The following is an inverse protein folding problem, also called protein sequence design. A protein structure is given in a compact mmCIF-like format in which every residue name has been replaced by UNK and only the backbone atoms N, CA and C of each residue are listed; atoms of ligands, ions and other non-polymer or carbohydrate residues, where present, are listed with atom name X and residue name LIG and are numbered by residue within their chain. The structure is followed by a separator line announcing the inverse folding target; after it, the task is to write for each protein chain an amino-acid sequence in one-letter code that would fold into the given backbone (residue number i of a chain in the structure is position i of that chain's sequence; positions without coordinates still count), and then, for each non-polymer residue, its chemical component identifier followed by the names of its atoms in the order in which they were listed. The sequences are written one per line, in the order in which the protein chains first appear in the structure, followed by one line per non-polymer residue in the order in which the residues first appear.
data_IF_579208098575
#
_entry.id   IF_579208098575
#
_cell.length_a   1.000
_cell.length_b   1.000
_cell.length_c   1.000
_cell.angle_alpha   90.00
_cell.angle_beta   90.00
_cell.angle_gamma   90.00
#
_symmetry.space_group_name_H-M   'P 1'
#
loop_
_entity.id
_entity.type
_entity.pdbx_description
1 polymer ?
#
# COMPACT_ATOMS: atom_id res chain seq x y z
N UNK A 1 -30.17 -7.27 11.52
CA UNK A 1 -28.71 -8.03 11.62
C UNK A 1 -28.64 -9.09 10.36
N UNK A 2 -27.60 -8.31 9.28
CA UNK A 2 -27.94 -9.22 7.97
C UNK A 2 -26.56 -9.43 8.25
N UNK A 3 -26.00 -10.98 7.90
CA UNK A 3 -24.69 -11.51 8.12
C UNK A 3 -24.02 -10.67 7.32
N UNK A 4 -22.95 -10.19 7.55
CA UNK A 4 -21.74 -9.80 6.79
C UNK A 4 -21.42 -11.15 6.03
N UNK A 5 -21.42 -10.83 4.74
CA UNK A 5 -20.13 -11.10 3.81
C UNK A 5 -19.28 -11.48 4.86
N UNK A 6 -18.43 -12.30 4.53
CA UNK A 6 -16.76 -12.86 4.98
C UNK A 6 -16.11 -12.11 3.77
N UNK A 7 -16.25 -10.74 3.54
CA UNK A 7 -15.27 -10.42 2.61
C UNK A 7 -13.92 -10.60 3.21
N UNK A 8 -13.28 -10.69 2.10
CA UNK A 8 -11.43 -11.58 1.96
C UNK A 8 -11.21 -11.03 0.85
N UNK A 9 -10.15 -10.24 1.25
CA UNK A 9 -9.12 -10.47 -0.23
C UNK A 9 -7.49 -10.98 -0.22
N UNK A 10 -7.03 -11.68 -1.37
CA UNK A 10 -5.94 -12.30 -0.85
C UNK A 10 -4.47 -11.25 -1.17
N UNK A 11 -5.08 -10.56 -1.90
CA UNK A 11 -4.00 -9.06 -2.12
C UNK A 11 -4.81 -7.50 -1.88
N UNK A 12 -3.74 -7.26 -0.55
CA UNK A 12 -4.45 -5.63 -1.08
C UNK A 12 -3.21 -4.55 -0.97
N UNK A 13 -4.02 -3.63 -2.22
CA UNK A 13 -3.04 -2.47 -2.61
C UNK A 13 -3.64 -1.44 -2.21
N UNK A 14 -2.48 -0.69 -1.65
CA UNK A 14 -2.93 0.50 -0.68
C UNK A 14 -2.16 1.77 -1.62
N UNK A 15 -2.45 2.81 -1.83
CA UNK A 15 -2.66 3.91 -2.51
C UNK A 15 -2.39 5.33 -1.45
N UNK A 16 -2.11 6.42 -1.89
CA UNK A 16 -2.18 7.69 -0.85
C UNK A 16 -2.44 8.98 -1.75
N UNK A 17 -2.15 8.85 -2.86
CA UNK A 17 -2.64 10.14 -3.78
C UNK A 17 -3.78 9.82 -4.74
N UNK A 18 -4.53 10.90 -4.68
CA UNK A 18 -5.24 10.41 -6.19
C UNK A 18 -4.85 10.00 -7.48
N UNK A 19 -3.72 10.39 -8.04
CA UNK A 19 -3.16 10.22 -9.25
C UNK A 19 -3.00 8.59 -8.93
N UNK A 20 -2.01 8.17 -7.99
CA UNK A 20 -1.71 6.89 -7.85
C UNK A 20 -3.12 6.01 -7.58
N UNK A 21 -4.13 6.18 -6.68
CA UNK A 21 -5.68 5.78 -6.56
C UNK A 21 -6.00 4.86 -8.08
N UNK A 22 -6.06 6.37 -9.37
CA UNK A 22 -6.92 6.51 -10.21
C UNK A 22 -5.76 5.62 -11.76
N UNK A 23 -4.17 5.35 -11.32
CA UNK A 23 -3.07 4.58 -11.80
C UNK A 23 -3.90 3.56 -11.85
N UNK A 24 -3.81 2.73 -10.50
CA UNK A 24 -4.67 1.57 -10.04
C UNK A 24 -5.71 1.11 -10.53
N UNK A 25 -6.24 2.25 -10.34
CA UNK A 25 -8.29 1.59 -10.89
C UNK A 25 -7.76 1.30 -12.59
N UNK A 26 -7.37 2.40 -13.07
CA UNK A 26 -7.16 2.14 -14.94
C UNK A 26 -6.37 0.89 -15.17
N UNK A 27 -5.41 0.54 -14.52
CA UNK A 27 -4.69 -0.40 -14.79
C UNK A 27 -5.35 -2.16 -14.47
N UNK A 28 -5.82 -1.86 -13.35
CA UNK A 28 -6.92 -3.33 -12.64
C UNK A 28 -8.22 -3.13 -13.81
N UNK A 29 -8.69 -1.73 -14.45
CA UNK A 29 -10.19 -2.17 -15.60
C UNK A 29 -9.63 -2.51 -16.65
N UNK A 30 -8.79 -2.38 -16.95
CA UNK A 30 -7.99 -2.67 -18.44
C UNK A 30 -7.86 -4.38 -18.34
N UNK A 31 -6.93 -4.93 -17.08
CA UNK A 31 -6.29 -6.41 -16.57
C UNK A 31 -7.69 -6.95 -16.45
N UNK A 32 -8.65 -6.76 -15.65
CA UNK A 32 -9.74 -7.38 -15.35
C UNK A 32 -10.79 -7.55 -16.75
N UNK A 33 -11.17 -6.26 -17.58
CA UNK A 33 -12.25 -6.13 -17.93
C UNK A 33 -13.42 -5.49 -17.23
N UNK A 34 -12.87 -5.09 -16.04
CA UNK A 34 -14.58 -4.55 -15.31
C UNK A 34 -13.97 -3.44 -13.83
N UNK A 35 -15.09 -2.81 -14.27
CA UNK A 35 -14.70 -0.87 -12.97
C UNK A 35 -14.73 -2.15 -11.73
N UNK A 36 -13.85 -1.26 -10.71
CA UNK A 36 -13.81 -1.35 -9.01
C UNK A 36 -14.97 -1.08 -9.02
N UNK A 37 -15.79 -1.61 -8.03
CA UNK A 37 -17.04 -1.36 -7.10
C UNK A 37 -16.33 -1.11 -5.84
N UNK A 38 -17.26 0.04 -5.09
CA UNK A 38 -17.47 0.09 -3.68
C UNK A 38 -17.33 -0.79 -2.96
N UNK A 39 -16.75 -1.28 -1.84
CA UNK A 39 -17.36 -2.25 -0.77
C UNK A 39 -17.29 -1.36 0.83
N UNK A 40 -18.11 -1.28 1.68
CA UNK A 40 -18.12 -0.69 2.96
C UNK A 40 -17.94 -2.09 4.09
N UNK A 41 -17.02 -1.62 4.81
CA UNK A 41 -16.48 -2.71 5.90
C UNK A 41 -16.24 -1.99 7.27
N UNK A 42 -16.65 -2.00 8.37
CA UNK A 42 -16.80 -1.20 9.57
C UNK A 42 -16.64 0.12 9.58
N UNK A 43 -17.10 0.87 8.76
CA UNK A 43 -17.19 2.46 8.45
C UNK A 43 -16.47 2.79 7.85
N UNK A 44 -15.61 1.82 6.96
CA UNK A 44 -14.66 2.10 5.39
C UNK A 44 -14.65 1.70 3.76
N UNK A 45 -14.45 2.41 3.25
CA UNK A 45 -14.91 1.91 2.06
C UNK A 45 -13.22 1.36 1.67
N UNK A 46 -13.56 0.35 0.99
CA UNK A 46 -12.50 -0.23 -0.07
C UNK A 46 -12.50 -0.41 -1.63
N UNK A 47 -11.79 -0.59 -2.55
CA UNK A 47 -12.07 -0.98 -4.26
C UNK A 47 -12.29 -2.32 -4.32
N UNK A 48 -12.96 -3.08 -5.09
CA UNK A 48 -12.84 -4.38 -5.17
C UNK A 48 -12.38 -4.43 -6.49
N UNK A 49 -11.24 -4.81 -6.88
CA UNK A 49 -10.49 -5.03 -7.68
C UNK A 49 -11.06 -5.43 -9.02
N UNK A 50 -11.41 -6.45 -8.52
CA UNK A 50 -12.00 -7.73 -9.03
C UNK A 50 -10.87 -9.18 -8.76
N UNK A 51 -10.66 -9.61 -9.77
CA UNK A 51 -9.78 -11.26 -9.23
C UNK A 51 -8.74 -11.32 -10.74
N UNK A 52 -7.40 -11.14 -10.21
CA UNK A 52 -6.46 -11.35 -11.19
C UNK A 52 -5.93 -12.90 -11.20
N UNK A 53 -5.42 -13.72 -12.13
CA UNK A 53 -4.71 -15.64 -12.03
C UNK A 53 -5.58 -15.95 -10.80
N UNK A 54 -6.99 -15.92 -10.04
CA UNK A 54 -7.75 -16.63 -9.00
C UNK A 54 -7.38 -15.55 -7.86
N UNK A 55 -6.88 -14.79 -7.71
CA UNK A 55 -6.57 -13.79 -6.19
C UNK A 55 -7.35 -12.74 -6.40
N UNK A 56 -8.27 -12.57 -5.60
CA UNK A 56 -9.18 -10.99 -5.40
C UNK A 56 -8.11 -10.33 -4.64
N UNK A 57 -8.11 -9.25 -5.53
CA UNK A 57 -7.56 -7.92 -5.45
C UNK A 57 -8.46 -6.72 -4.82
N UNK A 58 -8.24 -6.29 -3.42
CA UNK A 58 -8.89 -5.05 -2.94
C UNK A 58 -7.79 -3.79 -3.10
N UNK A 59 -8.55 -2.68 -3.27
CA UNK A 59 -7.46 -1.48 -2.89
C UNK A 59 -8.21 -0.39 -1.73
N UNK A 60 -7.32 -0.17 -0.79
CA UNK A 60 -7.96 1.08 0.37
C UNK A 60 -7.09 2.20 0.05
N UNK A 61 -7.49 3.00 0.84
CA UNK A 61 -6.44 4.72 0.79
C UNK A 61 -5.87 4.52 1.97
N UNK A 62 -4.74 5.76 1.90
CA UNK A 62 -4.00 6.01 3.47
C UNK A 62 -3.75 7.40 2.85
N UNK A 63 -4.17 8.95 3.97
CA UNK A 63 -3.50 9.58 4.21
C UNK A 63 -1.91 9.30 3.97
N UNK A 64 -1.37 10.73 3.83
CA UNK A 64 -0.09 10.82 3.76
C UNK A 64 0.49 10.81 5.35
N UNK A 65 1.81 10.54 5.56
CA UNK A 65 2.04 10.75 6.86
C UNK A 65 2.13 8.62 7.23
N UNK A 66 2.92 8.49 8.27
CA UNK A 66 3.27 6.77 8.94
C UNK A 66 2.05 7.50 9.73
N UNK A 67 1.95 8.33 11.23
CA UNK A 67 0.82 8.25 12.24
C UNK A 67 -0.30 9.08 12.07
N UNK A 68 -0.80 9.25 12.64
CA UNK A 68 -2.31 9.86 12.75
C UNK A 68 -3.53 9.24 12.04
N UNK A 69 -4.70 10.07 12.45
CA UNK A 69 -6.14 9.89 11.70
C UNK A 69 -6.17 8.95 10.31
N UNK A 70 -6.24 7.92 10.10
CA UNK A 70 -6.15 7.87 8.63
C UNK A 70 -4.68 7.56 7.67
N UNK A 71 -3.53 8.12 8.70
CA UNK A 71 -1.94 7.66 8.24
C UNK A 71 -1.60 6.44 7.70
N UNK A 72 -0.93 6.02 7.22
CA UNK A 72 -0.29 4.61 6.64
C UNK A 72 -0.70 3.47 7.62
N UNK A 73 0.07 3.94 8.96
CA UNK A 73 -0.11 2.68 9.75
C UNK A 73 -1.42 2.03 10.25
N UNK A 74 -2.33 3.06 10.58
CA UNK A 74 -3.88 2.51 11.27
C UNK A 74 -4.84 2.42 9.59
N UNK A 75 -4.15 3.06 8.20
CA UNK A 75 -5.10 2.60 7.17
C UNK A 75 -4.87 0.94 6.86
N UNK A 76 -3.61 0.92 7.11
CA UNK A 76 -3.02 -0.88 6.66
C UNK A 76 -3.51 -1.40 7.60
N UNK A 77 -3.31 -1.20 9.05
CA UNK A 77 -3.75 -2.50 10.45
C UNK A 77 -5.53 -2.55 10.51
N UNK A 78 -6.07 -1.54 9.79
CA UNK A 78 -7.71 -1.32 9.65
C UNK A 78 -8.12 -2.18 8.42
N UNK A 79 -7.38 -2.11 7.53
CA UNK A 79 -7.48 -2.51 6.20
C UNK A 79 -7.29 -4.51 6.45
N UNK A 80 -6.21 -4.65 7.27
CA UNK A 80 -5.91 -6.26 7.50
C UNK A 80 -6.57 -6.41 8.76
N UNK A 81 -7.63 -5.95 9.43
CA UNK A 81 -8.35 -6.41 10.14
C UNK A 81 -9.85 -6.69 9.42
N UNK A 82 -10.23 -5.73 8.33
CA UNK A 82 -11.28 -6.19 7.84
C UNK A 82 -11.35 -6.98 7.01
N UNK A 83 -10.46 -6.58 6.25
CA UNK A 83 -10.22 -8.03 4.91
C UNK A 83 -9.10 -9.31 4.78
N UNK A 84 -8.48 -9.53 6.13
CA UNK A 84 -7.67 -10.80 6.20
C UNK A 84 -6.44 -11.30 4.44
N UNK A 85 -5.76 -10.09 4.38
CA UNK A 85 -5.46 -10.14 3.21
C UNK A 85 -4.19 -11.24 3.52
N UNK A 86 -3.68 -11.87 2.52
CA UNK A 86 -2.39 -13.00 2.64
C UNK A 86 -1.02 -12.06 2.47
N UNK A 87 -1.50 -10.91 1.61
CA UNK A 87 -0.61 -10.10 0.88
C UNK A 87 -0.99 -8.54 1.05
N UNK A 88 -0.21 -7.50 1.64
CA UNK A 88 -0.45 -5.96 1.45
C UNK A 88 1.04 -5.21 0.36
N UNK A 89 0.32 -4.55 -0.35
CA UNK A 89 1.46 -4.20 -1.88
C UNK A 89 1.63 -2.42 -1.33
N UNK A 90 1.92 -2.37 -0.96
CA UNK A 90 2.03 -0.27 -0.79
C UNK A 90 2.31 0.06 -2.22
N UNK A 91 1.87 0.86 -3.20
CA UNK A 91 1.74 1.36 -4.14
C UNK A 91 1.92 2.77 -4.26
N UNK A 92 2.83 3.48 -4.52
CA UNK A 92 2.69 4.90 -4.71
C UNK A 92 4.01 5.33 -5.60
N UNK A 93 4.12 7.06 -5.54
CA UNK A 93 5.29 7.50 -5.84
C UNK A 93 6.40 7.69 -4.80
N UNK A 94 7.46 7.70 -5.20
CA UNK A 94 8.55 7.50 -4.59
C UNK A 94 9.66 8.64 -5.01
N UNK A 95 10.75 9.13 -3.72
CA UNK A 95 11.33 9.98 -4.49
C UNK A 95 12.99 9.48 -4.16
N UNK A 96 13.95 9.03 -5.61
CA UNK A 96 14.89 8.71 -5.25
C UNK A 96 15.76 9.37 -4.02
N UNK A 97 17.04 9.13 -3.20
CA UNK A 97 17.92 9.10 -2.40
C UNK A 97 18.75 9.76 -3.21
N UNK A 98 19.47 8.82 -4.25
CA UNK A 98 20.79 8.97 -5.05
C UNK A 98 20.38 8.98 -6.63
N UNK A 99 20.61 9.95 -6.93
CA UNK A 99 20.50 10.30 -8.44
C UNK A 99 21.45 9.70 -9.52
N UNK A 100 22.38 9.37 -8.42
CA UNK A 100 23.44 8.94 -9.93
C UNK A 100 22.78 7.71 -9.78
N UNK A 101 22.11 6.57 -8.90
CA UNK A 101 21.89 4.79 -8.71
C UNK A 101 19.92 5.49 -9.11
N UNK A 102 19.43 6.40 -9.12
CA UNK A 102 17.93 6.28 -9.45
C UNK A 102 17.54 7.61 -10.08
N UNK A 103 16.89 6.99 -11.30
CA UNK A 103 16.49 8.25 -12.23
C UNK A 103 14.79 8.19 -12.11
N UNK A 104 13.89 9.26 -13.15
CA UNK A 104 13.16 9.59 -12.73
C UNK A 104 12.30 8.59 -13.46
N UNK A 105 11.25 7.93 -13.01
CA UNK A 105 10.88 6.54 -13.86
C UNK A 105 10.90 5.12 -13.35
N UNK A 106 12.29 5.30 -12.67
CA UNK A 106 12.43 3.70 -11.86
C UNK A 106 11.39 3.66 -11.19
N UNK A 107 11.53 2.05 -11.32
CA UNK A 107 10.70 1.53 -10.16
C UNK A 107 11.63 1.05 -9.25
N UNK A 108 10.94 1.87 -7.39
CA UNK A 108 11.63 1.27 -6.36
C UNK A 108 11.12 0.21 -5.93
N UNK A 109 11.77 -1.30 -5.57
CA UNK A 109 11.26 -2.30 -4.73
C UNK A 109 11.80 -1.92 -3.32
N UNK A 110 11.10 -1.68 -2.67
CA UNK A 110 11.65 -1.87 -0.63
C UNK A 110 11.90 -3.42 -0.45
N UNK A 111 13.26 -3.32 0.00
CA UNK A 111 13.85 -4.69 0.41
C UNK A 111 13.69 -4.32 2.23
N UNK A 112 13.78 -2.87 2.87
CA UNK A 112 13.66 -2.67 4.32
C UNK A 112 12.87 -1.21 4.21
N UNK A 113 11.82 -1.80 5.13
CA UNK A 113 11.36 -0.08 5.85
C UNK A 113 11.53 0.52 6.77
N UNK A 114 12.04 1.83 6.88
CA UNK A 114 12.22 2.43 8.19
C UNK A 114 11.08 3.71 8.68
N UNK A 115 11.21 3.72 9.40
CA UNK A 115 9.65 4.70 9.99
C UNK A 115 10.90 6.30 10.42
N UNK A 116 10.83 6.67 8.86
CA UNK A 116 11.65 7.98 8.98
C UNK A 116 11.44 9.06 9.98
N UNK A 117 10.16 9.41 10.81
CA UNK A 117 9.83 10.93 11.31
C UNK A 117 10.14 10.04 12.94
N UNK A 118 10.62 8.80 13.08
CA UNK A 118 11.72 8.76 14.37
C UNK A 118 13.25 9.21 14.24
N UNK A 119 13.27 10.54 14.45
CA UNK A 119 14.80 10.83 13.92
C UNK A 119 15.10 12.23 14.83
N UNK A 120 16.24 12.16 15.62
CA UNK A 120 16.79 13.35 16.50
C UNK A 120 17.92 14.05 15.70
N UNK A 121 17.05 15.19 15.64
CA UNK A 121 18.01 16.44 15.04
C UNK A 121 18.95 17.01 16.32
N UNK A 122 19.98 16.95 15.74
CA UNK A 122 20.98 17.26 17.28
C UNK A 122 22.18 18.11 16.51
N UNK A 123 22.12 19.85 16.56
CA UNK A 123 23.19 20.11 15.91
C UNK A 123 23.27 20.54 14.49
N UNK A 124 22.62 20.15 13.89
CA UNK A 124 22.41 19.70 12.22
C UNK A 124 22.80 18.24 11.85
N UNK A 125 22.96 17.10 12.59
CA UNK A 125 22.66 15.94 12.30
C UNK A 125 21.58 15.17 12.53
N UNK A 126 21.18 14.44 11.70
CA UNK A 126 19.91 14.25 11.31
C UNK A 126 20.30 12.20 11.87
N UNK A 127 20.09 11.78 12.97
CA UNK A 127 20.50 10.65 13.81
C UNK A 127 19.01 9.43 13.56
N UNK A 128 18.98 8.60 12.44
CA UNK A 128 17.81 8.05 12.83
C UNK A 128 17.93 6.85 13.45
N UNK A 129 16.81 7.07 14.93
CA UNK A 129 16.33 6.07 15.27
C UNK A 129 14.95 4.81 15.01
N UNK A 130 14.34 5.21 13.93
CA UNK A 130 13.62 4.19 13.10
C UNK A 130 13.97 2.79 13.22
N UNK A 131 13.45 1.72 13.26
CA UNK A 131 13.50 0.22 13.33
C UNK A 131 13.42 0.06 11.45
N UNK A 132 14.42 -0.78 11.35
CA UNK A 132 14.56 -1.41 9.48
C UNK A 132 13.61 -2.77 9.82
N UNK A 133 12.77 -2.71 9.27
CA UNK A 133 12.03 -4.08 9.30
C UNK A 133 11.76 -4.62 7.86
N UNK A 134 12.57 -5.69 7.46
CA UNK A 134 12.50 -6.22 6.44
C UNK A 134 11.42 -6.49 5.55
N UNK A 135 10.81 -6.43 4.70
CA UNK A 135 9.37 -6.48 3.16
C UNK A 135 9.78 -8.04 2.91
N UNK A 136 8.55 -8.38 2.72
CA UNK A 136 8.43 -9.71 2.12
C UNK A 136 9.32 -9.98 0.81
N UNK A 137 9.83 -10.91 0.71
CA UNK A 137 11.14 -11.92 -0.54
C UNK A 137 9.69 -11.77 -1.23
N UNK A 138 8.81 -12.30 -1.51
CA UNK A 138 7.63 -12.73 -2.37
C UNK A 138 7.29 -11.59 -3.63
N UNK A 139 7.91 -10.40 -3.47
CA UNK A 139 8.06 -9.38 -4.67
C UNK A 139 8.82 -9.47 -5.32
N UNK A 140 10.12 -9.81 -4.79
CA UNK A 140 11.52 -9.81 -5.53
C UNK A 140 11.58 -10.48 -6.50
N UNK A 141 10.85 -11.99 -5.65
CA UNK A 141 10.70 -13.16 -7.05
C UNK A 141 10.26 -12.87 -8.57
N UNK A 142 9.58 -12.01 -8.35
CA UNK A 142 8.29 -11.37 -9.52
C UNK A 142 9.22 -10.69 -10.55
N UNK A 143 10.70 -10.27 -10.20
CA UNK A 143 11.29 -9.13 -10.70
C UNK A 143 12.93 -9.97 -11.45
N UNK A 144 13.10 -10.84 -11.32
CA UNK A 144 14.03 -11.59 -11.49
C UNK A 144 14.39 -13.01 -11.73
#
# INVERSE_FOLDING_TARGET
MTHSQDICADVLIITVTPVESRAVLEAFEQATGEKANSVTVEDRTYRNLGTINGSKVFMAFSKMGSMGLGASQQAVQKSVEALNPQAVIMVGIAFGMNEEKQAIGDILVAEQLMLYESQRISMGEIVSRGSKVPCATSLYSYLY
#
